data_IF_030369048021
#
_entry.id   IF_030369048021
#
_cell.length_a   1.000
_cell.length_b   1.000
_cell.length_c   1.000
_cell.angle_alpha   90.00
_cell.angle_beta   90.00
_cell.angle_gamma   90.00
#
_symmetry.space_group_name_H-M   'P 1'
#
loop_
_entity.id
_entity.type
_entity.pdbx_description
1 polymer ?
#
# COMPACT_ATOMS: atom_id res chain seq x y z
N UNK A 1 -10.41 -7.82 -3.48
CA UNK A 1 -9.23 -6.84 -2.27
C UNK A 1 -8.94 -7.83 -1.84
N UNK A 2 -7.57 -8.08 -1.72
CA UNK A 2 -6.92 -9.00 -0.93
C UNK A 2 -7.11 -9.66 0.52
N UNK A 3 -8.01 -9.05 1.12
CA UNK A 3 -8.92 -9.04 2.26
C UNK A 3 -9.27 -10.43 1.98
N UNK A 4 -10.36 -10.44 1.23
CA UNK A 4 -11.16 -12.00 1.08
C UNK A 4 -10.25 -13.13 1.05
N UNK A 5 -8.73 -12.83 0.45
CA UNK A 5 -7.63 -13.96 -0.27
C UNK A 5 -7.00 -14.52 1.23
N UNK A 6 -6.83 -13.51 2.12
CA UNK A 6 -5.80 -13.41 3.72
C UNK A 6 -7.26 -14.10 4.33
N UNK A 7 -8.51 -14.08 4.25
CA UNK A 7 -9.59 -14.72 4.89
C UNK A 7 -9.61 -15.99 5.28
N UNK A 8 -9.73 -16.61 3.35
CA UNK A 8 -9.58 -17.86 3.19
C UNK A 8 -8.38 -18.64 3.53
N UNK A 9 -7.34 -18.20 3.63
CA UNK A 9 -5.92 -18.41 3.63
C UNK A 9 -5.96 -18.69 5.31
N UNK A 10 -6.09 -17.91 5.97
CA UNK A 10 -6.62 -17.94 6.88
C UNK A 10 -7.55 -18.71 7.90
N UNK A 11 -8.15 -19.28 7.14
CA UNK A 11 -9.33 -19.95 7.61
C UNK A 11 -8.65 -21.01 7.34
N UNK A 12 -8.40 -21.58 5.96
CA UNK A 12 -8.06 -23.29 5.79
C UNK A 12 -6.29 -23.68 6.48
N UNK A 13 -5.32 -22.13 7.03
CA UNK A 13 -4.65 -22.64 8.12
C UNK A 13 -5.18 -22.74 9.04
N UNK A 14 -5.67 -22.15 9.86
CA UNK A 14 -6.58 -22.09 11.32
C UNK A 14 -6.90 -23.83 11.05
N UNK A 15 -7.28 -24.43 10.23
CA UNK A 15 -8.41 -25.66 10.39
C UNK A 15 -6.71 -26.58 10.31
N UNK A 16 -6.11 -26.52 9.61
CA UNK A 16 -4.33 -27.42 9.55
C UNK A 16 -3.60 -27.20 11.07
N UNK A 17 -3.50 -26.23 11.38
CA UNK A 17 -2.79 -25.90 12.44
C UNK A 17 -3.29 -24.58 13.50
N UNK A 18 -4.04 -25.76 14.48
CA UNK A 18 -4.43 -24.86 15.35
C UNK A 18 -3.77 -24.21 16.25
N UNK A 19 -2.22 -24.47 16.03
CA UNK A 19 -1.38 -23.90 17.22
C UNK A 19 -0.69 -22.63 16.34
N UNK A 20 -0.78 -22.49 15.05
CA UNK A 20 -0.25 -21.72 14.47
C UNK A 20 -0.90 -19.77 14.76
N UNK A 21 -0.33 -18.88 15.44
CA UNK A 21 -0.59 -17.43 15.31
C UNK A 21 -0.56 -16.60 13.87
N UNK A 22 -2.02 -16.43 13.42
CA UNK A 22 -1.89 -16.07 12.05
C UNK A 22 -2.29 -14.35 11.99
N UNK A 23 -1.63 -13.59 11.54
CA UNK A 23 -1.58 -12.15 11.65
C UNK A 23 -1.61 -11.46 10.32
N UNK A 24 -2.74 -10.42 10.19
CA UNK A 24 -2.68 -9.88 8.86
C UNK A 24 -2.73 -8.39 9.03
N UNK A 25 -1.50 -7.58 8.34
CA UNK A 25 -1.02 -6.39 8.16
C UNK A 25 -1.14 -5.77 6.35
N UNK A 26 -1.37 -4.67 6.61
CA UNK A 26 -1.07 -3.76 5.64
C UNK A 26 -0.06 -3.45 5.25
N UNK A 27 0.40 -4.15 4.06
CA UNK A 27 2.13 -3.94 3.06
C UNK A 27 1.88 -2.71 3.08
N UNK A 28 3.37 -1.96 4.12
CA UNK A 28 3.57 -0.69 4.17
C UNK A 28 4.12 0.02 2.67
N UNK A 29 3.49 1.42 1.68
CA UNK A 29 4.07 1.60 0.91
C UNK A 29 5.79 2.18 1.03
N UNK A 30 6.31 1.93 0.02
CA UNK A 30 8.24 2.09 -0.03
C UNK A 30 8.11 3.52 0.76
N UNK A 31 8.91 3.97 1.53
CA UNK A 31 9.75 5.20 1.86
C UNK A 31 9.36 6.44 0.73
N UNK A 32 10.09 6.24 -0.69
CA UNK A 32 9.14 7.35 -1.74
C UNK A 32 8.26 7.56 -1.86
N UNK A 33 7.86 6.35 -1.93
CA UNK A 33 5.71 6.61 -2.28
C UNK A 33 5.29 7.63 -1.11
N UNK A 34 5.32 7.20 0.13
CA UNK A 34 5.16 8.04 1.54
C UNK A 34 5.14 9.06 1.26
N UNK A 35 6.33 9.51 0.75
CA UNK A 35 7.49 11.07 0.93
C UNK A 35 6.22 11.86 -0.32
N UNK A 36 6.36 11.25 -1.23
CA UNK A 36 5.40 11.67 -2.63
C UNK A 36 4.42 11.84 -1.77
N UNK A 37 2.95 10.90 -1.63
CA UNK A 37 2.25 11.02 -1.24
C UNK A 37 2.30 12.04 0.29
N UNK A 38 3.01 12.39 0.92
CA UNK A 38 3.03 13.68 1.95
C UNK A 38 3.28 14.98 1.26
N UNK A 39 4.59 14.94 0.19
CA UNK A 39 4.51 16.45 -0.33
C UNK A 39 3.14 16.58 -1.44
N UNK A 40 2.28 15.81 -1.72
CA UNK A 40 1.11 15.74 -2.47
C UNK A 40 0.30 16.30 -2.07
N UNK A 41 -0.31 15.80 -0.42
CA UNK A 41 -1.08 16.43 0.60
C UNK A 41 -0.84 17.93 0.53
N UNK A 42 0.19 17.97 0.82
CA UNK A 42 0.76 19.63 1.60
C UNK A 42 1.13 20.40 0.61
N UNK A 43 1.35 20.09 -0.44
CA UNK A 43 1.43 20.49 -2.08
C UNK A 43 -0.68 21.21 -2.35
N UNK A 44 -1.12 20.14 -2.16
CA UNK A 44 -3.05 20.32 -2.69
C UNK A 44 -3.63 21.19 -1.51
N UNK A 45 -2.93 20.80 0.04
CA UNK A 45 -3.89 22.20 0.72
C UNK A 45 -3.06 23.26 0.94
N UNK A 46 -1.90 23.69 0.02
CA UNK A 46 -1.57 25.02 -0.15
C UNK A 46 -2.12 25.82 -1.53
N UNK A 47 -2.28 24.88 -2.16
CA UNK A 47 -2.76 24.97 -3.66
C UNK A 47 -4.56 26.03 -3.75
N UNK A 48 -5.21 24.60 -2.61
CA UNK A 48 -6.32 24.85 -2.38
C UNK A 48 -6.88 26.08 -1.41
N UNK A 49 -5.66 26.92 -0.87
CA UNK A 49 -5.76 27.87 0.20
C UNK A 49 -5.35 28.64 -1.07
N UNK A 50 -4.51 29.09 -2.38
CA UNK A 50 -4.38 29.78 -2.68
C UNK A 50 -4.99 30.45 -3.86
N UNK A 51 -6.09 29.25 -4.27
CA UNK A 51 -7.40 29.37 -5.00
C UNK A 51 -8.64 30.14 -4.00
N UNK A 52 -8.59 29.66 -2.87
CA UNK A 52 -10.12 30.17 -2.64
C UNK A 52 -9.29 31.83 -1.95
N UNK A 53 -7.86 32.03 -1.37
CA UNK A 53 -7.71 33.57 -1.36
C UNK A 53 -7.91 34.10 -2.54
N UNK A 54 -7.91 33.80 -3.66
CA UNK A 54 -7.65 34.31 -4.92
C UNK A 54 -6.25 35.17 -5.47
N UNK A 55 -4.91 34.64 -4.41
CA UNK A 55 -3.75 34.81 -4.37
C UNK A 55 -3.53 34.29 -5.68
N UNK A 56 -2.48 34.36 -6.89
CA UNK A 56 -1.91 33.61 -7.64
C UNK A 56 -0.17 33.80 -7.32
N UNK A 57 0.03 32.41 -7.54
CA UNK A 57 1.56 32.02 -7.17
C UNK A 57 2.47 32.29 -8.28
N UNK A 58 2.12 32.17 -9.19
CA UNK A 58 3.02 32.00 -10.43
C UNK A 58 3.82 33.48 -10.73
N UNK A 59 3.02 34.54 -11.24
CA UNK A 59 3.57 35.95 -10.87
C UNK A 59 4.53 36.60 -9.83
N UNK A 60 4.47 35.75 -8.77
CA UNK A 60 5.74 36.25 -7.66
C UNK A 60 6.71 35.32 -8.08
N UNK A 61 6.64 34.34 -8.76
CA UNK A 61 7.86 33.44 -8.88
C UNK A 61 8.41 33.74 -10.37
N UNK A 62 7.86 34.60 -11.11
CA UNK A 62 8.00 35.56 -12.54
C UNK A 62 7.84 33.91 -14.06
N UNK A 63 6.55 33.50 -13.47
CA UNK A 63 6.27 32.64 -14.08
C UNK A 63 4.91 32.98 -14.58
N UNK A 64 3.84 32.80 -15.79
CA UNK A 64 3.13 33.48 -16.09
C UNK A 64 2.12 32.44 -16.22
N UNK A 65 0.82 32.70 -15.64
CA UNK A 65 -0.14 31.77 -14.73
C UNK A 65 -1.34 31.39 -16.16
N UNK A 66 -0.60 29.45 -15.15
CA UNK A 66 -1.42 29.07 -16.15
C UNK A 66 -2.94 29.13 -16.36
N UNK A 67 -3.37 28.46 -17.81
CA UNK A 67 -5.00 28.80 -18.10
C UNK A 67 -5.87 28.09 -17.73
N UNK A 68 -5.33 26.93 -16.96
CA UNK A 68 -5.73 26.08 -15.93
C UNK A 68 -5.99 26.81 -14.32
N UNK A 69 -4.91 27.53 -14.17
CA UNK A 69 -5.11 28.28 -12.66
C UNK A 69 -5.97 29.51 -12.89
N UNK A 70 -6.39 29.99 -13.86
CA UNK A 70 -7.06 30.94 -14.37
C UNK A 70 -8.46 30.84 -14.62
N UNK A 71 -8.60 29.52 -14.53
CA UNK A 71 -10.00 28.80 -15.09
C UNK A 71 -10.24 28.65 -13.38
N UNK A 72 -9.43 28.31 -12.70
CA UNK A 72 -9.73 27.67 -11.04
C UNK A 72 -9.88 29.22 -10.66
N UNK A 73 -9.03 29.84 -10.76
CA UNK A 73 -9.32 31.36 -9.60
C UNK A 73 -10.94 31.94 -10.12
N UNK A 74 -11.60 31.71 -11.36
CA UNK A 74 -13.08 31.98 -11.57
C UNK A 74 -13.91 31.14 -11.11
N UNK A 75 -13.50 30.06 -10.93
CA UNK A 75 -14.40 28.39 -10.90
C UNK A 75 -13.97 28.31 -9.15
N UNK A 76 -13.80 28.86 -8.29
CA UNK A 76 -12.86 28.39 -6.63
C UNK A 76 -13.74 27.13 -6.31
N UNK A 77 -15.19 26.94 -6.00
CA UNK A 77 -15.62 26.08 -5.28
C UNK A 77 -15.31 24.86 -6.31
N UNK A 78 -15.65 24.36 -7.52
CA UNK A 78 -15.76 23.43 -8.50
C UNK A 78 -14.32 22.95 -8.29
N UNK A 79 -13.26 24.19 -8.76
CA UNK A 79 -11.67 23.90 -9.04
C UNK A 79 -11.04 22.83 -7.64
N UNK A 80 -11.39 23.70 -6.53
CA UNK A 80 -10.95 23.06 -5.26
C UNK A 80 -11.70 22.01 -4.82
N UNK A 81 -13.00 21.27 -5.51
CA UNK A 81 -13.72 20.21 -4.63
C UNK A 81 -13.15 19.05 -5.75
N UNK A 82 -12.82 19.70 -7.11
CA UNK A 82 -11.98 18.61 -8.32
C UNK A 82 -10.45 18.34 -7.68
N UNK A 83 -9.58 19.41 -7.25
CA UNK A 83 -8.45 19.03 -6.96
C UNK A 83 -8.11 18.39 -5.86
N UNK A 84 -9.47 18.48 -4.73
CA UNK A 84 -9.30 17.52 -3.44
C UNK A 84 -9.56 16.54 -3.93
N UNK A 85 -10.98 16.17 -4.64
CA UNK A 85 -11.15 14.39 -5.06
C UNK A 85 -10.09 13.51 -5.82
N UNK A 86 -9.53 14.45 -6.88
CA UNK A 86 -8.24 13.98 -8.03
C UNK A 86 -7.25 13.63 -7.09
N UNK A 87 -7.05 14.80 -6.21
CA UNK A 87 -5.44 14.25 -5.72
C UNK A 87 -5.85 13.17 -4.36
N UNK A 88 -6.91 13.10 -3.84
CA UNK A 88 -7.25 12.11 -2.89
C UNK A 88 -7.02 10.52 -3.59
N UNK A 89 -7.65 9.99 -4.62
CA UNK A 89 -7.42 9.44 -5.66
C UNK A 89 -6.23 9.09 -5.68
N UNK A 90 -5.45 10.01 -6.36
CA UNK A 90 -4.47 10.10 -6.89
C UNK A 90 -3.24 9.68 -5.02
N UNK A 91 -3.11 9.64 -4.41
CA UNK A 91 -3.05 9.56 -2.74
C UNK A 91 -3.13 8.37 -2.41
N UNK A 92 -4.87 7.61 -2.63
CA UNK A 92 -4.85 6.38 -2.30
C UNK A 92 -3.94 5.34 -3.38
N UNK A 93 -3.96 5.69 -4.78
CA UNK A 93 -3.43 5.15 -5.69
C UNK A 93 -1.97 5.18 -5.20
N UNK A 94 -1.05 5.79 -4.47
CA UNK A 94 0.16 6.28 -3.86
C UNK A 94 0.46 4.99 -3.19
N UNK A 95 -0.54 4.91 -1.95
CA UNK A 95 -0.12 3.80 -1.00
C UNK A 95 -0.58 2.90 -1.46
N UNK A 96 -1.76 2.67 -2.16
CA UNK A 96 -1.89 0.87 -2.56
C UNK A 96 -0.90 0.67 -3.26
N UNK A 97 -0.02 -0.41 -2.34
CA UNK A 97 0.78 -0.95 -3.02
C UNK A 97 0.64 -2.10 -4.22
N UNK A 98 -0.24 -2.88 -3.60
CA UNK A 98 -0.95 -3.89 -4.46
C UNK A 98 -0.15 -5.13 -4.30
N UNK A 99 0.89 -5.40 -3.10
CA UNK A 99 1.44 -6.40 -2.71
C UNK A 99 0.72 -7.35 -1.80
N UNK A 100 1.12 -8.61 -1.76
CA UNK A 100 0.58 -9.67 -0.68
C UNK A 100 2.19 -10.27 -0.70
N UNK A 101 1.88 -10.82 0.69
CA UNK A 101 3.38 -10.80 1.35
C UNK A 101 3.35 -12.52 2.08
N UNK A 102 3.77 -13.47 2.36
CA UNK A 102 3.61 -14.22 3.18
C UNK A 102 4.46 -14.58 4.02
N UNK A 103 4.62 -14.71 5.61
CA UNK A 103 5.78 -14.38 6.36
C UNK A 103 5.62 -15.65 7.14
N UNK A 104 6.53 -16.51 7.49
CA UNK A 104 6.37 -17.69 8.19
C UNK A 104 7.38 -17.55 9.03
N UNK A 105 7.39 -17.30 10.66
CA UNK A 105 8.48 -17.49 11.66
C UNK A 105 9.71 -16.14 11.27
N UNK A 106 8.55 -15.03 10.61
CA UNK A 106 10.22 -14.03 10.16
C UNK A 106 10.84 -13.78 9.24
N UNK A 107 10.92 -15.16 7.91
CA UNK A 107 11.45 -15.32 6.63
C UNK A 107 9.91 -15.19 5.55
N UNK A 108 10.45 -14.56 4.88
CA UNK A 108 9.23 -14.26 3.48
C UNK A 108 9.44 -15.22 2.91
N UNK A 109 7.80 -16.15 2.87
CA UNK A 109 7.84 -17.11 1.93
C UNK A 109 7.43 -17.48 1.09
N UNK A 110 6.61 -15.84 0.16
CA UNK A 110 6.16 -15.45 -0.44
C UNK A 110 5.93 -14.18 -0.99
N UNK A 111 6.24 -13.44 -2.38
CA UNK A 111 5.84 -11.87 -2.44
C UNK A 111 4.92 -12.19 -3.67
N UNK A 112 3.68 -11.40 -3.79
CA UNK A 112 3.05 -11.38 -5.22
C UNK A 112 4.06 -10.48 -5.76
N UNK A 113 5.06 -9.56 -5.49
CA UNK A 113 5.65 -8.75 -5.93
C UNK A 113 6.70 -9.56 -6.72
N UNK A 114 7.74 -10.27 -6.42
CA UNK A 114 8.75 -10.81 -6.84
C UNK A 114 7.72 -12.27 -7.74
N UNK A 115 6.86 -12.65 -7.61
CA UNK A 115 5.85 -14.15 -7.91
C UNK A 115 5.22 -13.89 -9.16
N UNK A 116 5.09 -12.01 -9.09
CA UNK A 116 3.94 -11.86 -10.15
C UNK A 116 2.25 -12.47 -9.91
N UNK A 117 2.17 -12.95 -9.11
CA UNK A 117 0.83 -13.66 -8.89
C UNK A 117 0.57 -14.33 -7.40
N UNK A 118 -0.59 -13.57 -6.83
CA UNK A 118 -0.99 -14.84 -5.59
C UNK A 118 -0.56 -16.04 -5.61
N UNK A 119 -0.27 -16.77 -4.65
CA UNK A 119 0.14 -18.79 -4.62
C UNK A 119 -1.79 -18.68 -3.94
N UNK A 120 -1.41 -20.35 -4.99
CA UNK A 120 -2.65 -20.83 -4.31
C UNK A 120 -2.71 -21.47 -3.12
N UNK A 121 -3.95 -22.34 -2.46
CA UNK A 121 -3.99 -22.59 -0.83
C UNK A 121 -3.13 -23.77 -1.25
N UNK A 122 -3.07 -24.56 -1.77
CA UNK A 122 -2.09 -25.68 -1.95
C UNK A 122 -0.73 -25.43 -1.68
N UNK A 123 -0.11 -24.09 -2.68
CA UNK A 123 1.16 -24.34 -2.44
C UNK A 123 1.72 -23.49 -1.69
N UNK A 124 0.84 -22.59 -1.03
CA UNK A 124 1.16 -21.43 0.51
C UNK A 124 0.91 -23.48 1.74
N UNK A 125 0.24 -23.71 1.35
CA UNK A 125 0.40 -25.13 2.08
C UNK A 125 1.66 -25.81 2.24
N UNK A 126 2.02 -26.41 0.85
CA UNK A 126 3.31 -26.77 1.07
C UNK A 126 4.76 -26.46 1.40
N UNK A 127 5.09 -25.38 0.99
CA UNK A 127 5.63 -24.07 1.64
C UNK A 127 5.56 -24.23 3.16
N UNK A 128 4.43 -24.30 3.68
CA UNK A 128 4.57 -23.78 5.25
C UNK A 128 4.87 -24.87 5.79
N UNK A 129 4.55 -26.80 5.14
CA UNK A 129 4.86 -27.63 5.35
C UNK A 129 5.92 -28.19 5.50
N UNK A 130 6.58 -27.52 4.37
CA UNK A 130 8.34 -27.58 3.86
C UNK A 130 9.23 -26.95 5.32
N UNK A 131 8.86 -25.84 5.44
CA UNK A 131 9.21 -24.97 6.58
C UNK A 131 8.51 -25.22 7.85
N UNK A 132 7.94 -25.83 8.11
CA UNK A 132 7.34 -27.04 9.88
C UNK A 132 8.28 -28.28 9.73
N UNK A 133 8.89 -28.74 8.36
CA UNK A 133 9.54 -29.81 8.78
C UNK A 133 11.04 -29.57 8.53
N UNK A 134 11.96 -28.33 8.46
CA UNK A 134 12.85 -28.36 8.60
C UNK A 134 13.22 -27.54 9.84
N UNK A 135 12.31 -26.99 10.25
CA UNK A 135 12.91 -26.51 11.98
C UNK A 135 12.43 -27.84 13.10
N UNK A 136 11.65 -28.33 12.56
CA UNK A 136 11.79 -30.05 13.34
C UNK A 136 12.80 -30.56 13.61
N UNK A 137 13.54 -30.30 12.48
CA UNK A 137 14.68 -31.43 11.93
C UNK A 137 15.84 -30.85 12.33
N UNK A 138 16.09 -29.43 12.90
CA UNK A 138 17.03 -29.12 13.62
C UNK A 138 17.23 -28.96 14.75
N UNK A 139 15.88 -29.34 15.96
CA UNK A 139 15.74 -29.49 17.19
C UNK A 139 16.14 -30.79 17.59
N UNK A 140 16.44 -31.61 17.06
CA UNK A 140 16.56 -33.31 17.75
C UNK A 140 18.21 -33.57 17.64
N UNK A 141 18.81 -33.35 19.15
CA UNK A 141 20.42 -33.42 18.81
C UNK A 141 20.66 -34.56 17.88
N UNK A 142 21.75 -35.10 17.65
CA UNK A 142 22.47 -36.22 16.95
C UNK A 142 21.88 -37.55 17.99
N UNK A 143 21.16 -38.75 17.15
CA UNK A 143 20.94 -39.35 18.33
C UNK A 143 22.87 -40.58 17.77
N UNK A 144 23.45 -40.16 18.66
CA UNK A 144 24.69 -40.97 19.29
C UNK A 144 23.98 -42.48 19.85
#
# INVERSE_FOLDING_TARGET
GYRRVFEEFSQALSQKYPALQIEGDNYPPPAWRQLLCTVLSWTKLGLIMAIVMGVDPFPYLGLQTPQMYQWASQNRMYACMMLFFISNVVEGQLISTGAFEVTFNGMSVWSKLQNGRVPSIGELMGIIDSHMMSVNTATDPPQL
#
